data_IF_318160738368
#
_entry.id   IF_318160738368
#
_cell.length_a   1.000
_cell.length_b   1.000
_cell.length_c   1.000
_cell.angle_alpha   90.00
_cell.angle_beta   90.00
_cell.angle_gamma   90.00
#
_symmetry.space_group_name_H-M   'P 1'
#
loop_
_entity.id
_entity.type
_entity.pdbx_description
1 polymer ?
#
# COMPACT_ATOMS: atom_id res chain seq x y z
N UNK A 1 -42.99 -44.38 13.83
CA UNK A 1 -42.87 -43.51 13.30
C UNK A 1 -41.98 -43.12 12.63
N UNK A 2 -41.89 -42.11 12.18
CA UNK A 2 -41.10 -41.65 12.03
C UNK A 2 -40.30 -41.08 11.32
N UNK A 3 -39.64 -40.71 11.60
CA UNK A 3 -38.58 -39.79 11.68
C UNK A 3 -38.30 -38.90 11.23
N UNK A 4 -38.24 -37.77 10.44
CA UNK A 4 -38.30 -37.23 9.97
C UNK A 4 -36.75 -36.57 9.78
N UNK A 5 -36.39 -36.48 9.62
CA UNK A 5 -34.83 -36.09 9.02
C UNK A 5 -34.94 -35.04 8.47
N UNK A 6 -34.64 -34.18 9.30
CA UNK A 6 -34.65 -33.08 8.58
C UNK A 6 -33.22 -32.70 7.95
N UNK A 7 -33.05 -32.73 7.57
CA UNK A 7 -31.65 -32.05 6.47
C UNK A 7 -31.90 -30.91 6.98
N UNK A 8 -31.02 -30.21 7.36
CA UNK A 8 -30.54 -29.23 7.50
C UNK A 8 -30.16 -28.82 6.19
N UNK A 9 -30.59 -27.88 6.04
CA UNK A 9 -30.10 -27.32 5.25
C UNK A 9 -28.62 -26.34 5.52
N UNK A 10 -28.28 -26.47 4.58
CA UNK A 10 -26.63 -26.39 4.87
C UNK A 10 -26.59 -25.06 3.94
N UNK A 11 -26.09 -24.13 4.30
CA UNK A 11 -26.03 -23.44 3.73
C UNK A 11 -25.05 -22.69 3.92
N UNK A 12 -24.18 -22.63 3.05
CA UNK A 12 -22.79 -22.21 2.52
C UNK A 12 -22.69 -21.12 2.42
N UNK A 13 -22.51 -20.33 3.22
CA UNK A 13 -22.23 -18.91 2.92
C UNK A 13 -21.08 -19.16 1.60
N UNK A 14 -21.27 -18.86 0.61
CA UNK A 14 -19.82 -18.71 -0.05
C UNK A 14 -19.11 -17.21 0.37
N UNK A 15 -19.25 -17.04 0.91
CA UNK A 15 -18.64 -15.84 0.95
C UNK A 15 -17.70 -14.95 -0.49
N UNK A 16 -17.87 -13.61 -0.16
CA UNK A 16 -17.12 -13.22 -1.52
C UNK A 16 -15.86 -13.15 -1.05
N UNK A 17 -14.96 -14.02 -1.67
CA UNK A 17 -13.94 -14.02 -1.47
C UNK A 17 -13.12 -13.54 -2.23
N UNK A 18 -13.14 -13.42 -2.94
CA UNK A 18 -12.43 -13.22 -4.06
C UNK A 18 -11.57 -11.75 -4.45
N UNK A 19 -12.04 -10.72 -3.97
CA UNK A 19 -11.70 -9.49 -4.57
C UNK A 19 -11.26 -8.53 -3.39
N UNK A 20 -11.13 -9.58 -2.18
CA UNK A 20 -10.25 -8.33 -0.94
C UNK A 20 -9.35 -8.94 -0.90
N UNK A 21 -8.53 -7.87 -0.13
CA UNK A 21 -7.57 -8.26 0.59
C UNK A 21 -7.78 -9.64 1.64
N UNK A 22 -6.10 -10.27 1.87
CA UNK A 22 -6.04 -11.63 2.31
C UNK A 22 -6.47 -10.85 3.46
N UNK A 23 -6.78 -11.60 4.87
CA UNK A 23 -6.04 -11.43 6.34
C UNK A 23 -5.11 -11.21 6.46
N UNK A 24 -4.79 -10.10 7.51
CA UNK A 24 -3.96 -9.86 7.73
C UNK A 24 -3.17 -11.29 9.25
N UNK A 25 -2.20 -11.75 8.93
CA UNK A 25 -1.68 -12.72 9.22
C UNK A 25 -0.89 -12.17 10.87
N UNK A 26 -1.82 -12.60 12.19
CA UNK A 26 -1.17 -11.91 13.27
C UNK A 26 0.40 -12.65 13.67
N UNK A 27 1.37 -13.41 12.95
CA UNK A 27 2.35 -12.88 13.28
C UNK A 27 3.26 -12.24 12.73
N UNK A 28 2.52 -11.25 11.38
CA UNK A 28 3.37 -10.16 10.89
C UNK A 28 2.77 -8.78 11.39
N UNK A 29 3.93 -8.02 10.30
CA UNK A 29 3.38 -6.50 10.76
C UNK A 29 2.58 -6.21 9.54
N UNK A 30 1.05 -5.75 9.17
CA UNK A 30 0.68 -5.41 7.79
C UNK A 30 0.89 -4.26 7.65
N UNK A 31 1.14 -3.12 6.58
CA UNK A 31 1.01 -1.67 6.26
C UNK A 31 0.30 -1.60 4.85
N UNK A 32 -0.79 -0.89 5.50
CA UNK A 32 -1.45 -0.63 3.67
C UNK A 32 -1.10 0.66 3.49
N UNK A 33 -1.38 0.98 2.02
CA UNK A 33 -1.24 2.04 0.94
C UNK A 33 -2.27 2.86 1.16
N UNK A 34 -1.65 4.40 0.95
CA UNK A 34 -3.00 4.90 0.59
C UNK A 34 -1.89 6.43 -0.14
N UNK A 35 -2.71 6.92 -1.10
CA UNK A 35 -2.22 7.90 -2.13
C UNK A 35 -3.06 8.80 -1.72
N UNK A 36 -2.71 10.34 -1.58
CA UNK A 36 -3.18 11.31 -1.07
C UNK A 36 -4.02 11.93 -2.25
N UNK A 37 -3.70 11.71 -3.52
CA UNK A 37 -4.17 12.86 -4.45
C UNK A 37 -5.13 11.96 -5.75
N UNK A 38 -5.98 12.34 -6.16
CA UNK A 38 -6.85 11.65 -6.98
C UNK A 38 -5.65 11.51 -7.96
N UNK A 39 -6.09 10.51 -9.10
CA UNK A 39 -5.41 10.17 -10.18
C UNK A 39 -3.89 9.40 -9.89
N UNK A 40 -3.50 9.43 -8.65
CA UNK A 40 -2.09 8.85 -8.50
C UNK A 40 -2.56 7.32 -7.71
N UNK A 41 -1.11 6.62 -8.13
CA UNK A 41 -1.20 5.30 -7.48
C UNK A 41 -0.31 5.06 -6.79
N UNK A 42 -0.50 4.27 -5.63
CA UNK A 42 1.12 4.08 -4.90
C UNK A 42 0.93 2.33 -4.87
N UNK A 43 2.27 1.82 -4.88
CA UNK A 43 2.46 0.30 -4.92
C UNK A 43 3.30 -0.11 -4.20
N UNK A 44 3.41 -1.24 -3.29
CA UNK A 44 4.16 -1.52 -3.01
C UNK A 44 5.28 -2.59 -4.05
N UNK A 45 6.42 -2.28 -3.82
CA UNK A 45 7.62 -2.83 -4.95
C UNK A 45 8.41 -3.22 -4.22
N UNK A 46 9.01 -3.23 -3.43
CA UNK A 46 10.25 -4.24 -2.30
C UNK A 46 10.20 -3.96 -1.37
N UNK A 47 10.64 -5.02 -0.44
CA UNK A 47 10.77 -4.88 1.08
C UNK A 47 12.89 -5.35 1.24
N UNK A 48 13.28 -4.84 1.07
CA UNK A 48 14.95 -5.38 2.09
C UNK A 48 15.61 -5.81 0.87
N UNK A 49 14.84 -4.84 -0.29
CA UNK A 49 15.66 -5.09 -1.60
C UNK A 49 15.12 -6.08 -2.25
N UNK A 50 13.74 -6.96 -2.26
CA UNK A 50 13.42 -8.41 -2.44
C UNK A 50 12.11 -7.72 -3.14
N UNK A 51 11.68 -8.19 -4.26
CA UNK A 51 10.55 -7.77 -4.75
C UNK A 51 8.75 -8.16 -3.71
N UNK A 52 8.15 -6.95 -3.46
CA UNK A 52 7.04 -7.21 -2.88
C UNK A 52 5.82 -8.53 -3.53
N UNK A 53 5.33 -9.24 -2.75
CA UNK A 53 4.71 -10.14 -3.16
C UNK A 53 3.06 -9.58 -3.44
N UNK A 54 2.70 -9.03 -3.16
CA UNK A 54 1.49 -8.04 -3.33
C UNK A 54 1.51 -6.42 -3.54
N UNK A 55 1.15 -5.99 -4.97
CA UNK A 55 1.37 -4.54 -4.90
C UNK A 55 0.55 -3.40 -4.21
N UNK A 56 -0.50 -3.76 -3.69
CA UNK A 56 -1.43 -3.43 -2.64
C UNK A 56 -0.68 -3.28 -1.19
N UNK A 57 -0.16 -3.58 -1.05
CA UNK A 57 -0.05 -3.82 0.79
C UNK A 57 1.43 -4.20 1.03
N UNK A 58 2.28 -4.09 1.99
CA UNK A 58 2.90 -4.89 2.95
C UNK A 58 2.68 -5.94 3.87
N UNK A 59 3.08 -6.81 3.90
CA UNK A 59 3.22 -8.01 5.09
C UNK A 59 4.37 -8.41 5.26
N UNK A 60 5.07 -7.86 6.46
CA UNK A 60 6.69 -8.03 6.81
C UNK A 60 6.67 -8.73 8.20
N UNK A 61 7.58 -9.57 7.94
CA UNK A 61 8.09 -10.39 9.50
C UNK A 61 8.26 -8.45 10.58
N UNK A 62 8.06 -8.92 12.35
CA UNK A 62 8.20 -8.28 12.44
C UNK A 62 10.02 -7.66 12.93
N UNK A 63 10.22 -6.76 12.98
CA UNK A 63 11.55 -6.12 13.32
C UNK A 63 12.10 -5.09 12.52
N UNK A 64 13.06 -5.07 11.80
CA UNK A 64 13.23 -3.99 10.78
C UNK A 64 13.79 -3.73 9.21
N UNK A 65 13.15 -3.24 8.63
CA UNK A 65 12.67 -3.44 7.16
C UNK A 65 12.82 -2.01 6.47
N UNK A 66 13.18 -2.30 5.39
CA UNK A 66 13.13 -0.78 4.61
C UNK A 66 11.86 -1.24 3.20
N UNK A 67 11.37 -0.30 3.53
CA UNK A 67 10.18 -0.69 2.34
C UNK A 67 10.17 -0.06 1.36
N UNK A 68 9.92 -0.01 -0.05
CA UNK A 68 9.80 0.45 -1.05
C UNK A 68 9.07 0.84 -1.75
N UNK A 69 8.43 1.63 -2.27
CA UNK A 69 7.34 1.93 -2.97
C UNK A 69 7.28 2.58 -3.90
N UNK A 70 6.56 2.20 -5.03
CA UNK A 70 6.96 3.32 -6.33
C UNK A 70 5.41 4.09 -6.44
N UNK A 71 5.34 5.10 -6.39
CA UNK A 71 4.21 6.36 -6.64
C UNK A 71 3.93 7.21 -7.88
N UNK A 72 2.85 6.94 -8.15
CA UNK A 72 2.66 7.06 -10.03
C UNK A 72 2.06 8.25 -9.89
N UNK A 73 2.22 9.21 -10.29
CA UNK A 73 1.51 10.88 -10.30
C UNK A 73 1.38 11.51 -11.44
N UNK A 74 0.60 12.45 -11.68
CA UNK A 74 0.88 12.82 -13.00
C UNK A 74 1.08 14.82 -12.77
N UNK A 75 1.61 15.48 -13.71
CA UNK A 75 2.36 16.60 -13.16
C UNK A 75 1.74 17.38 -14.67
N UNK A 76 1.24 18.76 -14.08
CA UNK A 76 0.88 19.59 -15.55
C UNK A 76 1.76 20.33 -15.31
N UNK A 77 2.46 20.74 -16.76
CA UNK A 77 3.50 21.45 -17.06
C UNK A 77 2.61 22.94 -17.55
N UNK A 78 2.92 23.62 -16.57
CA UNK A 78 2.09 25.15 -15.92
C UNK A 78 2.67 25.94 -17.38
N UNK A 79 3.82 25.77 -18.03
CA UNK A 79 4.00 27.19 -18.65
C UNK A 79 4.11 26.72 -19.89
N UNK A 80 3.71 25.88 -20.65
CA UNK A 80 3.96 24.72 -21.77
C UNK A 80 2.31 24.88 -22.60
N UNK A 81 1.62 26.08 -23.18
CA UNK A 81 0.76 25.98 -23.89
C UNK A 81 -0.66 25.53 -23.84
N UNK A 82 -1.73 25.54 -24.32
CA UNK A 82 -3.03 24.78 -23.48
C UNK A 82 -2.99 23.94 -24.38
N UNK A 83 -2.12 23.17 -25.21
CA UNK A 83 -2.32 21.80 -25.58
C UNK A 83 -1.18 20.45 -24.78
N UNK A 84 -0.73 21.37 -24.22
CA UNK A 84 0.52 20.28 -22.94
C UNK A 84 -0.66 19.29 -22.72
N UNK A 85 -0.08 17.97 -22.67
CA UNK A 85 -0.77 16.82 -22.18
C UNK A 85 -0.02 16.53 -20.66
N UNK A 86 -0.49 16.17 -19.49
CA UNK A 86 0.42 16.11 -18.26
C UNK A 86 1.52 14.83 -18.36
N UNK A 87 2.52 15.33 -17.31
CA UNK A 87 3.61 14.40 -17.90
C UNK A 87 3.29 13.20 -16.53
N UNK A 88 3.64 11.71 -16.40
CA UNK A 88 3.57 10.77 -15.45
C UNK A 88 4.73 11.13 -14.72
N UNK A 89 4.69 10.67 -13.84
CA UNK A 89 5.96 10.31 -12.93
C UNK A 89 5.77 8.94 -12.29
N UNK A 90 6.84 8.45 -11.99
CA UNK A 90 7.05 6.93 -11.43
C UNK A 90 8.35 7.22 -10.84
N UNK A 91 7.87 7.23 -9.13
CA UNK A 91 8.88 8.15 -8.29
C UNK A 91 9.27 6.39 -7.09
N UNK A 92 10.05 6.53 -6.81
CA UNK A 92 10.64 5.46 -6.29
C UNK A 92 10.83 6.56 -4.14
N UNK A 93 10.38 5.43 -3.94
CA UNK A 93 10.84 6.20 -2.13
C UNK A 93 10.81 5.20 -1.05
N UNK A 94 12.21 4.97 -0.44
CA UNK A 94 12.31 4.12 0.72
C UNK A 94 12.13 4.61 1.69
N UNK A 95 10.74 3.70 2.85
CA UNK A 95 10.86 3.88 3.91
C UNK A 95 11.51 2.90 5.27
N UNK A 96 12.23 3.16 5.98
CA UNK A 96 12.54 2.60 6.62
C UNK A 96 11.73 2.61 8.45
N UNK A 97 11.89 1.14 9.00
CA UNK A 97 11.22 1.80 10.18
C UNK A 97 11.81 0.34 10.80
N UNK A 98 12.21 0.53 12.32
CA UNK A 98 13.07 -0.56 13.12
C UNK A 98 12.28 -1.26 14.08
N UNK A 99 11.17 -1.22 13.98
CA UNK A 99 10.29 -1.51 15.22
C UNK A 99 8.77 -1.99 14.55
N UNK A 100 8.62 -2.83 13.48
CA UNK A 100 7.24 -3.50 13.03
C UNK A 100 7.48 -4.31 14.29
N UNK A 101 6.17 -4.18 14.92
CA UNK A 101 5.30 -5.03 15.53
C UNK A 101 4.19 -6.20 14.79
N UNK A 102 4.68 -7.71 15.60
CA UNK A 102 3.70 -8.84 15.17
C UNK A 102 2.36 -8.30 15.30
N UNK A 103 1.24 -8.42 13.90
CA UNK A 103 -0.45 -8.18 14.54
C UNK A 103 -0.70 -6.95 14.76
N UNK A 104 0.31 -6.07 14.19
CA UNK A 104 0.01 -4.65 13.61
C UNK A 104 0.16 -4.11 12.38
N UNK A 105 -1.17 -2.91 12.91
CA UNK A 105 -1.17 -2.33 11.15
C UNK A 105 -0.92 -1.42 11.31
N UNK A 106 0.04 -0.70 10.22
CA UNK A 106 0.57 0.86 10.08
C UNK A 106 -0.13 1.10 8.52
N UNK A 107 -0.04 2.33 7.70
CA UNK A 107 -0.07 3.08 7.14
C UNK A 107 0.36 3.85 6.39
N UNK A 108 1.06 3.40 5.80
CA UNK A 108 1.87 4.20 4.42
C UNK A 108 1.11 5.18 3.57
N UNK A 109 1.54 6.88 3.73
CA UNK A 109 0.52 7.52 2.79
C UNK A 109 1.58 8.46 1.65
N UNK A 110 1.41 8.27 0.70
CA UNK A 110 2.48 8.84 -0.23
C UNK A 110 1.44 9.95 -0.96
N UNK A 111 2.39 10.91 -1.35
CA UNK A 111 1.41 12.12 -2.47
C UNK A 111 2.99 13.26 -2.89
N UNK A 112 2.12 13.88 -3.66
CA UNK A 112 3.25 15.38 -3.92
C UNK A 112 2.89 16.48 -3.37
N UNK A 113 4.31 17.35 -3.68
CA UNK A 113 3.88 18.53 -3.66
C UNK A 113 4.29 18.75 -5.36
N UNK A 114 4.07 19.57 -6.44
CA UNK A 114 4.65 19.42 -7.90
C UNK A 114 4.85 18.44 -8.31
N UNK A 115 6.32 18.66 -8.54
CA UNK A 115 7.06 17.49 -8.96
C UNK A 115 7.68 16.55 -7.51
N UNK A 116 7.50 16.87 -6.69
CA UNK A 116 7.95 16.42 -5.42
C UNK A 116 6.87 15.13 -4.87
N UNK A 117 7.59 13.99 -4.82
CA UNK A 117 6.45 12.88 -4.08
C UNK A 117 7.55 12.94 -2.30
N UNK A 118 6.15 12.39 -1.62
CA UNK A 118 6.32 11.90 -0.76
C UNK A 118 5.57 11.18 0.21
N UNK A 119 6.23 10.82 0.87
CA UNK A 119 5.54 9.42 1.58
C UNK A 119 5.77 9.32 3.27
N UNK A 120 5.06 8.93 4.24
CA UNK A 120 4.83 9.37 5.25
C UNK A 120 4.64 7.50 6.51
N UNK A 121 5.15 7.25 7.11
CA UNK A 121 4.62 5.84 7.57
C UNK A 121 4.11 6.11 9.52
N UNK A 122 2.51 5.79 9.43
CA UNK A 122 1.99 6.05 10.70
C UNK A 122 1.89 4.73 11.34
N UNK A 123 1.90 4.91 12.76
CA UNK A 123 1.11 3.72 13.77
C UNK A 123 0.00 3.83 13.63
N UNK A 124 -0.63 2.97 14.10
CA UNK A 124 -1.89 3.24 15.10
C UNK A 124 -2.44 4.23 15.66
N UNK A 125 -2.01 5.05 16.44
CA UNK A 125 -2.27 6.58 16.49
C UNK A 125 -2.30 7.44 15.65
N UNK A 126 -1.51 7.33 14.61
CA UNK A 126 -1.75 7.85 13.41
C UNK A 126 -0.38 9.00 13.49
N UNK A 127 0.69 8.38 14.42
CA UNK A 127 1.95 9.19 14.58
C UNK A 127 2.70 8.49 13.37
N UNK A 128 3.71 10.16 13.30
CA UNK A 128 4.41 9.70 12.08
C UNK A 128 5.90 9.31 12.59
N UNK A 129 6.14 7.67 11.87
CA UNK A 129 7.07 6.61 12.66
C UNK A 129 8.04 6.34 11.57
N UNK A 130 8.15 7.44 10.21
CA UNK A 130 9.32 7.31 9.32
C UNK A 130 8.49 7.98 8.25
N UNK A 131 10.01 8.65 7.29
CA UNK A 131 9.58 9.39 6.54
C UNK A 131 10.41 8.56 4.85
N UNK A 132 9.81 8.84 4.08
CA UNK A 132 10.13 8.68 2.92
C UNK A 132 11.65 9.34 2.21
N UNK A 133 12.47 8.66 1.86
CA UNK A 133 13.87 9.04 0.98
C UNK A 133 13.41 9.14 -0.51
N UNK A 134 13.69 9.84 -1.16
CA UNK A 134 13.33 9.48 -2.49
C UNK A 134 14.69 8.46 -3.06
N UNK A 135 14.21 7.45 -3.60
CA UNK A 135 14.95 6.72 -4.78
C UNK A 135 14.92 7.21 -5.84
N UNK A 136 14.77 7.82 -6.96
CA UNK A 136 14.59 8.18 -8.17
C UNK A 136 13.33 7.99 -8.93
N UNK A 137 13.25 9.09 -9.83
CA UNK A 137 12.06 8.78 -10.51
C UNK A 137 11.85 8.42 -12.30
N UNK A 138 10.97 7.57 -13.15
CA UNK A 138 11.28 7.93 -13.82
C UNK A 138 10.09 8.24 -14.81
N UNK A 139 10.06 8.59 -16.12
CA UNK A 139 9.08 9.07 -16.78
C UNK A 139 8.44 7.95 -17.45
N UNK A 140 7.33 7.95 -17.33
CA UNK A 140 6.46 6.86 -18.08
C UNK A 140 5.44 7.38 -19.11
#
# INVERSE_FOLDING_TARGET
MRKLMLTGGLLMLAGCAGFGLPRHDPTQAWIDLESHQEDTALLAFEVDNKAATDKRYFEVQPGSHELTVRYQFPVQPTNIGPDAQPLWRDCQMNVKFNDFNAGERYQLQAGNIGFRPWAKLYDQQRKVIGQGTPAGCQRS
#
